data_IF_949875198060
#
_entry.id   IF_949875198060
#
_cell.length_a   1.000
_cell.length_b   1.000
_cell.length_c   1.000
_cell.angle_alpha   90.00
_cell.angle_beta   90.00
_cell.angle_gamma   90.00
#
_symmetry.space_group_name_H-M   'P 1'
#
loop_
_entity.id
_entity.type
_entity.pdbx_description
1 polymer ?
#
# COMPACT_ATOMS: atom_id res chain seq x y z
N UNK A 1 4.42 -17.84 10.97
CA UNK A 1 4.41 -17.69 9.96
C UNK A 1 3.49 -16.14 9.51
N UNK A 2 3.80 -15.57 8.62
CA UNK A 2 2.58 -14.27 8.41
C UNK A 2 1.96 -14.67 7.23
N UNK A 3 0.33 -14.81 7.93
CA UNK A 3 -0.50 -14.82 6.67
C UNK A 3 -0.71 -13.65 5.46
N UNK A 4 -1.04 -14.06 4.26
CA UNK A 4 -1.57 -13.41 3.07
C UNK A 4 -2.64 -12.30 3.49
N UNK A 5 -2.07 -10.54 3.54
CA UNK A 5 -2.52 -10.04 4.26
C UNK A 5 -4.20 -9.29 3.47
N UNK A 6 -5.06 -9.50 4.20
CA UNK A 6 -6.38 -9.60 2.91
C UNK A 6 -6.82 -8.06 3.26
N UNK A 7 -7.58 -7.32 2.37
CA UNK A 7 -8.54 -6.42 2.32
C UNK A 7 -9.44 -5.95 1.53
N UNK A 8 -10.30 -5.83 1.98
CA UNK A 8 -12.04 -5.80 1.55
C UNK A 8 -11.92 -4.77 0.31
N UNK A 9 -12.98 -5.33 -0.43
CA UNK A 9 -13.03 -3.86 -1.98
C UNK A 9 -14.08 -3.27 -1.19
N UNK A 10 -13.71 -1.41 -0.87
CA UNK A 10 -14.77 -0.72 -0.13
C UNK A 10 -16.08 -0.34 -1.04
N UNK A 11 -16.92 -1.28 -1.01
CA UNK A 11 -18.04 -1.54 -2.06
C UNK A 11 -18.76 -0.46 -2.55
N UNK A 12 -18.92 0.78 -1.21
CA UNK A 12 -20.14 1.66 -1.08
C UNK A 12 -18.86 3.50 -1.45
N UNK A 13 -18.07 3.27 -1.87
CA UNK A 13 -16.90 4.11 -2.42
C UNK A 13 -17.01 4.01 -3.60
N UNK A 14 -16.81 5.30 -4.69
CA UNK A 14 -16.51 4.95 -6.28
C UNK A 14 -15.48 5.69 -6.63
N UNK A 15 -14.09 5.54 -5.93
CA UNK A 15 -13.17 5.61 -6.14
C UNK A 15 -12.25 6.49 -7.75
N UNK A 16 -12.10 7.65 -8.20
CA UNK A 16 -11.17 7.95 -9.20
C UNK A 16 -9.67 8.06 -9.32
N UNK A 17 -8.76 7.72 -10.24
CA UNK A 17 -7.08 7.41 -10.07
C UNK A 17 -7.12 9.30 -9.45
N UNK A 18 -7.77 10.15 -9.57
CA UNK A 18 -7.51 11.51 -8.94
C UNK A 18 -7.74 11.52 -7.47
N UNK A 19 -9.19 10.95 -7.11
CA UNK A 19 -9.42 10.55 -5.40
C UNK A 19 -9.16 9.81 -4.89
N UNK A 20 -8.17 8.82 -5.72
CA UNK A 20 -7.61 7.62 -5.17
C UNK A 20 -6.05 8.42 -4.75
N UNK A 21 -5.48 9.45 -5.08
CA UNK A 21 -3.90 9.88 -5.35
C UNK A 21 -3.95 10.80 -3.76
N UNK A 22 -5.31 11.77 -4.22
CA UNK A 22 -5.66 12.86 -3.16
C UNK A 22 -5.47 12.33 -1.90
N UNK A 23 -6.62 11.14 -1.82
CA UNK A 23 -6.75 10.49 -0.74
C UNK A 23 -5.44 9.65 -0.20
N UNK A 24 -4.33 9.09 -0.85
CA UNK A 24 -3.24 8.06 -0.65
C UNK A 24 -2.19 9.53 0.01
N UNK A 25 -1.84 10.48 -0.35
CA UNK A 25 -1.67 11.67 0.01
C UNK A 25 -2.17 11.92 1.35
N UNK A 26 -3.07 12.07 1.81
CA UNK A 26 -3.63 12.62 2.87
C UNK A 26 -3.68 11.65 4.10
N UNK A 27 -3.89 9.96 3.66
CA UNK A 27 -3.20 9.07 4.58
C UNK A 27 -1.49 9.15 5.28
N UNK A 28 -0.73 9.04 3.63
CA UNK A 28 0.36 9.07 3.99
C UNK A 28 0.58 10.22 5.21
N UNK A 29 0.35 11.04 4.73
CA UNK A 29 0.41 12.57 5.55
C UNK A 29 -0.26 11.83 7.43
N UNK A 30 -0.82 11.28 7.10
CA UNK A 30 -1.59 10.40 8.54
C UNK A 30 -0.24 9.69 9.19
N UNK A 31 0.03 8.84 8.74
CA UNK A 31 1.13 7.63 8.59
C UNK A 31 2.50 9.39 9.27
N UNK A 32 2.91 9.87 8.42
CA UNK A 32 4.20 10.62 9.04
C UNK A 32 3.96 11.18 10.28
N UNK A 33 2.60 11.74 10.82
CA UNK A 33 2.20 12.38 11.91
C UNK A 33 2.29 11.50 13.03
N UNK A 34 1.92 9.94 12.87
CA UNK A 34 1.30 8.88 13.87
C UNK A 34 3.28 8.59 14.22
N UNK A 35 4.27 8.37 13.10
CA UNK A 35 4.99 7.82 13.31
C UNK A 35 6.25 8.83 13.76
N UNK A 36 6.25 10.17 13.64
CA UNK A 36 6.71 11.25 14.47
C UNK A 36 6.21 11.44 15.87
N UNK A 37 4.97 11.29 16.44
CA UNK A 37 4.48 10.92 17.74
C UNK A 37 5.40 9.83 18.25
N UNK A 38 5.39 8.68 17.71
CA UNK A 38 5.67 7.60 17.91
C UNK A 38 7.66 7.54 18.52
N UNK A 39 8.49 8.24 17.68
CA UNK A 39 9.63 7.76 17.63
C UNK A 39 10.38 8.58 18.69
N UNK A 40 9.82 9.80 19.51
CA UNK A 40 10.15 10.13 20.96
C UNK A 40 10.30 9.33 21.51
N UNK A 41 9.13 7.84 21.77
CA UNK A 41 8.52 6.80 22.67
C UNK A 41 9.27 5.28 22.33
N UNK A 42 10.04 5.43 21.20
CA UNK A 42 10.14 4.00 20.58
C UNK A 42 11.08 3.26 21.14
N UNK A 43 11.49 3.40 22.41
CA UNK A 43 12.68 2.52 23.39
C UNK A 43 12.04 2.89 25.01
N UNK A 44 10.37 3.15 24.76
CA UNK A 44 9.78 3.51 26.21
C UNK A 44 8.66 2.52 25.90
N UNK A 45 8.01 1.47 26.51
CA UNK A 45 7.39 -0.18 26.39
C UNK A 45 6.03 0.25 26.32
N UNK A 46 5.31 0.78 27.32
CA UNK A 46 3.90 1.27 27.73
C UNK A 46 3.48 2.84 26.54
N UNK A 47 3.97 3.46 26.39
CA UNK A 47 3.88 4.52 25.77
C UNK A 47 3.70 4.08 23.83
N UNK A 48 4.69 3.20 23.71
CA UNK A 48 5.37 2.91 22.63
C UNK A 48 4.02 2.14 22.03
N UNK A 49 3.61 1.19 22.99
CA UNK A 49 2.38 -0.01 22.32
C UNK A 49 1.25 0.78 21.74
N UNK A 50 0.77 1.58 22.16
CA UNK A 50 0.00 2.19 21.99
C UNK A 50 0.30 3.00 20.70
N UNK A 51 1.04 3.97 20.50
CA UNK A 51 1.72 5.04 19.30
C UNK A 51 1.73 3.93 18.26
N UNK A 52 2.10 2.78 18.44
CA UNK A 52 3.05 1.81 17.62
C UNK A 52 1.15 0.76 16.46
N UNK A 53 0.45 0.73 17.76
CA UNK A 53 -1.22 0.88 17.04
C UNK A 53 -1.33 1.86 16.26
N UNK A 54 -1.77 2.72 16.52
CA UNK A 54 -1.87 4.15 16.03
C UNK A 54 -1.02 3.68 14.78
N UNK A 55 0.60 3.87 14.30
CA UNK A 55 1.47 3.91 13.52
C UNK A 55 0.75 2.10 12.17
N UNK A 56 0.40 1.25 12.83
CA UNK A 56 -0.32 0.48 11.67
C UNK A 56 -1.00 0.32 11.78
N UNK A 57 -2.45 0.91 12.36
CA UNK A 57 -3.19 0.98 11.66
C UNK A 57 -3.44 2.51 10.45
N UNK A 58 -2.77 3.26 10.69
CA UNK A 58 -2.48 4.58 9.12
C UNK A 58 -1.66 3.59 8.27
N UNK A 59 -0.68 2.78 8.30
CA UNK A 59 -0.03 1.88 7.65
C UNK A 59 -1.14 0.83 6.29
N UNK A 60 -2.39 0.58 7.49
CA UNK A 60 -3.06 -0.21 7.08
C UNK A 60 -4.03 0.80 5.80
N UNK A 61 -4.77 2.06 6.36
CA UNK A 61 -5.44 3.09 5.84
C UNK A 61 -4.31 3.34 4.55
N UNK A 62 -3.58 3.54 4.06
CA UNK A 62 -2.54 3.60 3.03
C UNK A 62 -2.79 2.66 1.94
N UNK A 63 -2.27 1.38 2.64
CA UNK A 63 -2.35 0.21 1.88
C UNK A 63 -4.12 -0.04 1.44
N UNK A 64 -5.00 0.34 2.26
CA UNK A 64 -6.23 0.02 1.75
C UNK A 64 -6.94 1.20 0.84
N UNK A 65 -6.66 2.16 0.73
CA UNK A 65 -6.48 3.01 -0.30
C UNK A 65 -5.62 2.81 -1.87
N UNK A 66 -4.99 2.11 -1.54
CA UNK A 66 -3.74 1.59 -2.92
C UNK A 66 -4.78 -0.06 -3.33
N UNK A 67 -5.32 -0.59 -2.53
CA UNK A 67 -5.80 -1.69 -3.03
C UNK A 67 -7.18 -1.50 -3.56
N UNK A 68 -8.07 -0.65 -2.99
CA UNK A 68 -9.37 -0.17 -3.09
C UNK A 68 -9.11 0.65 -4.74
N UNK A 69 -8.20 1.51 -5.43
CA UNK A 69 -8.09 1.66 -6.68
C UNK A 69 -7.27 0.38 -7.17
N UNK A 70 -6.52 -0.93 -7.17
CA UNK A 70 -6.41 -1.64 -7.89
C UNK A 70 -8.03 -2.79 -8.27
N UNK A 71 -8.95 -2.43 -7.27
CA UNK A 71 -9.92 -3.08 -7.52
C UNK A 71 -11.00 -2.35 -8.36
N UNK A 72 -10.77 -0.98 -8.73
CA UNK A 72 -11.30 -0.22 -9.63
C UNK A 72 -10.75 0.09 -11.03
N UNK A 73 -9.66 -0.60 -10.73
CA UNK A 73 -8.40 -0.94 -12.41
C UNK A 73 -8.66 -1.74 -12.86
N UNK A 74 -8.65 -3.02 -12.40
CA UNK A 74 -9.55 -4.35 -12.80
C UNK A 74 -10.99 -4.08 -13.41
N UNK A 75 -12.28 -3.91 -12.37
CA UNK A 75 -13.86 -3.51 -12.66
C UNK A 75 -13.42 -2.53 -14.00
N UNK A 76 -13.09 -1.50 -14.06
CA UNK A 76 -13.33 0.31 -15.13
C UNK A 76 -12.27 -0.10 -15.80
N UNK A 77 -10.64 -0.37 -15.65
CA UNK A 77 -9.83 -0.17 -16.89
C UNK A 77 -9.29 -1.17 -17.17
N UNK A 78 -9.98 -2.34 -16.75
CA UNK A 78 -9.63 -4.14 -17.94
C UNK A 78 -8.11 -4.38 -17.05
N UNK A 79 -7.74 -3.54 -16.25
CA UNK A 79 -6.14 -4.21 -15.64
C UNK A 79 -6.40 -5.82 -15.62
N UNK A 80 -5.47 -6.35 -15.29
CA UNK A 80 -5.27 -7.86 -14.81
C UNK A 80 -4.37 -7.68 -13.53
N UNK A 81 -5.02 -7.51 -12.35
CA UNK A 81 -4.48 -7.89 -11.38
C UNK A 81 -3.15 -8.43 -11.21
N UNK A 82 -3.55 -9.96 -11.37
CA UNK A 82 -2.74 -11.35 -11.31
C UNK A 82 -1.56 -11.58 -12.25
N UNK A 83 -1.16 -10.68 -13.27
CA UNK A 83 -0.61 -10.37 -14.62
C UNK A 83 0.59 -9.49 -13.88
N UNK A 84 0.19 -8.09 -12.56
CA UNK A 84 0.88 -7.38 -12.27
C UNK A 84 2.11 -7.45 -11.21
N UNK A 85 1.71 -8.55 -10.37
CA UNK A 85 2.40 -9.66 -9.55
C UNK A 85 3.58 -9.49 -10.00
N UNK A 86 3.98 -10.53 -11.63
CA UNK A 86 4.46 -10.84 -11.71
C UNK A 86 5.99 -9.87 -12.74
N UNK A 87 5.29 -8.14 -13.07
CA UNK A 87 6.04 -7.19 -13.33
C UNK A 87 6.58 -6.41 -12.31
N UNK A 88 5.77 -6.50 -11.18
CA UNK A 88 6.72 -5.81 -9.59
C UNK A 88 7.38 -6.86 -9.33
N UNK A 89 7.43 -8.06 -9.04
CA UNK A 89 8.83 -9.05 -8.61
C UNK A 89 9.53 -8.75 -9.72
N UNK A 90 9.63 -8.81 -10.66
CA UNK A 90 10.92 -8.83 -11.33
C UNK A 90 11.18 -7.44 -11.65
N UNK A 91 10.28 -6.40 -11.14
CA UNK A 91 11.21 -4.96 -10.62
C UNK A 91 12.16 -4.99 -9.23
N UNK A 92 11.02 -5.72 -8.65
CA UNK A 92 11.58 -5.86 -7.15
C UNK A 92 13.38 -6.66 -7.25
N UNK A 93 13.48 -7.46 -7.92
CA UNK A 93 14.77 -8.21 -8.34
C UNK A 93 15.93 -7.39 -9.18
N UNK A 94 14.73 -6.12 -10.14
CA UNK A 94 15.74 -5.97 -10.93
C UNK A 94 16.96 -4.45 -10.04
N UNK A 95 15.99 -4.32 -8.77
CA UNK A 95 16.18 -2.85 -8.15
C UNK A 95 17.04 -3.49 -6.73
N UNK A 96 17.27 -4.87 -7.20
CA UNK A 96 18.05 -5.71 -6.24
C UNK A 96 17.94 -6.07 -4.38
N UNK A 97 16.64 -5.89 -4.54
CA UNK A 97 15.54 -6.08 -3.20
C UNK A 97 15.42 -7.84 -3.20
N UNK A 98 15.92 -8.30 -2.07
CA UNK A 98 15.79 -9.60 -1.52
C UNK A 98 15.06 -10.07 -1.10
N UNK A 99 13.84 -11.07 -1.46
CA UNK A 99 13.13 -12.02 -0.60
C UNK A 99 12.65 -13.45 -1.21
N UNK A 100 11.92 -13.88 -0.42
CA UNK A 100 12.54 -15.88 -0.67
C UNK A 100 11.51 -16.03 -1.80
N UNK A 101 12.41 -16.18 -2.85
CA UNK A 101 11.76 -16.70 -4.39
C UNK A 101 11.05 -17.96 -4.14
N UNK A 102 11.55 -19.25 -2.67
CA UNK A 102 10.54 -20.13 -3.15
C UNK A 102 9.36 -20.07 -2.67
N UNK A 103 8.67 -18.68 -1.95
CA UNK A 103 7.29 -18.56 -2.03
C UNK A 103 6.83 -17.94 -3.20
N UNK A 104 5.26 -18.63 -3.25
CA UNK A 104 4.50 -18.41 -4.35
C UNK A 104 3.70 -16.87 -3.87
N UNK A 105 3.57 -15.68 -4.66
CA UNK A 105 3.06 -14.44 -4.33
C UNK A 105 2.31 -14.18 -5.50
N UNK A 106 1.14 -13.77 -4.81
CA UNK A 106 0.03 -13.79 -6.12
C UNK A 106 -1.24 -12.59 -5.94
N UNK A 107 -2.11 -11.59 -6.31
CA UNK A 107 -3.04 -11.01 -6.08
C UNK A 107 -4.22 -11.54 -6.75
N UNK A 108 -4.80 -11.80 -5.77
CA UNK A 108 -6.36 -12.47 -5.80
C UNK A 108 -7.64 -12.05 -5.78
N UNK A 109 -8.29 -12.15 -6.42
CA UNK A 109 -9.97 -11.39 -5.84
C UNK A 109 -10.75 -12.64 -5.17
N UNK A 110 -11.53 -12.79 -3.95
CA UNK A 110 -12.05 -13.80 -4.06
C UNK A 110 -13.25 -12.90 -3.15
N UNK A 111 -14.67 -12.98 -3.50
CA UNK A 111 -15.51 -12.59 -2.75
C UNK A 111 -15.15 -10.67 -3.00
N UNK A 112 -15.46 -9.84 -1.82
CA UNK A 112 -15.13 -8.82 -1.42
C UNK A 112 -13.82 -8.21 -1.01
N UNK A 113 -13.02 -9.61 -1.43
CA UNK A 113 -11.54 -9.69 -0.58
C UNK A 113 -10.24 -9.64 -1.68
N UNK A 114 -9.68 -8.44 -1.63
CA UNK A 114 -8.46 -8.65 -2.15
C UNK A 114 -7.23 -9.66 -1.41
N UNK A 115 -6.89 -10.46 -2.06
CA UNK A 115 -5.73 -11.25 -1.02
C UNK A 115 -4.54 -10.89 -1.67
N UNK A 116 -3.66 -9.96 -1.12
CA UNK A 116 -2.37 -9.80 -1.60
C UNK A 116 -1.07 -10.45 -0.89
N UNK A 117 -0.57 -11.51 -1.66
CA UNK A 117 0.64 -12.40 -0.66
C UNK A 117 1.75 -11.64 -1.31
N UNK A 118 2.04 -10.16 -1.03
CA UNK A 118 3.29 -9.53 -1.73
C UNK A 118 4.75 -10.15 -0.66
N UNK A 119 6.04 -10.35 -1.24
CA UNK A 119 6.97 -10.56 0.09
C UNK A 119 7.39 -9.56 1.15
N UNK A 120 7.84 -10.17 1.95
CA UNK A 120 8.51 -9.28 3.25
C UNK A 120 9.97 -8.83 2.45
N UNK A 121 10.54 -8.04 1.66
CA UNK A 121 11.57 -7.26 1.64
C UNK A 121 12.85 -6.86 2.74
N UNK A 122 13.46 -8.08 2.41
CA UNK A 122 15.06 -8.08 3.59
C UNK A 122 15.92 -7.14 3.25
N UNK A 123 15.70 -5.66 3.41
CA UNK A 123 16.67 -4.43 3.38
C UNK A 123 16.85 -4.06 4.74
N UNK A 124 17.96 -3.63 4.76
CA UNK A 124 19.25 -3.26 5.58
C UNK A 124 18.71 -1.90 5.86
N UNK A 125 18.94 -1.35 7.40
CA UNK A 125 18.47 0.26 7.85
C UNK A 125 17.18 0.40 7.49
N UNK A 126 16.02 -0.56 7.03
CA UNK A 126 14.76 0.09 7.08
C UNK A 126 13.94 0.50 8.51
N UNK A 127 13.46 1.27 8.73
CA UNK A 127 12.77 1.56 9.73
C UNK A 127 11.40 2.63 9.27
N UNK A 128 10.80 3.00 10.35
CA UNK A 128 9.64 3.75 9.82
C UNK A 128 9.54 5.04 8.79
N UNK A 129 10.93 6.13 9.32
CA UNK A 129 10.96 7.55 9.05
C UNK A 129 11.11 6.93 7.62
N UNK A 130 12.10 5.86 7.05
CA UNK A 130 12.12 5.32 5.65
C UNK A 130 11.48 4.98 5.08
N UNK A 131 10.78 4.09 5.72
CA UNK A 131 9.13 3.96 4.75
C UNK A 131 8.19 4.96 4.84
N UNK A 132 8.22 5.64 5.57
CA UNK A 132 7.27 6.55 5.31
C UNK A 132 7.86 8.12 4.00
N UNK A 133 9.14 7.80 3.82
CA UNK A 133 9.79 8.97 2.80
C UNK A 133 9.75 8.12 1.41
N UNK A 134 9.53 6.65 1.26
CA UNK A 134 9.26 5.89 -0.17
C UNK A 134 7.54 5.81 -0.18
N UNK A 135 7.21 5.66 0.41
CA UNK A 135 5.43 5.99 0.61
C UNK A 135 5.84 7.40 -0.34
N UNK A 136 5.92 8.37 -0.07
CA UNK A 136 6.11 9.70 -0.90
C UNK A 136 6.40 9.47 -1.69
N UNK A 137 7.79 9.14 -1.85
CA UNK A 137 8.70 9.17 -3.46
C UNK A 137 7.55 7.95 -4.29
N UNK A 138 6.72 7.14 -4.32
CA UNK A 138 6.36 5.98 -4.80
C UNK A 138 4.94 6.69 -5.21
N UNK A 139 4.27 7.55 -4.43
CA UNK A 139 2.98 8.63 -4.74
C UNK A 139 3.54 9.85 -5.67
N UNK A 140 4.63 10.05 -5.44
CA UNK A 140 5.08 11.28 -6.53
C UNK A 140 5.55 10.13 -7.95
N UNK A 141 5.70 8.95 -8.09
CA UNK A 141 5.84 8.31 -9.35
C UNK A 141 4.00 7.94 -9.87
N UNK A 142 3.12 7.85 -9.11
CA UNK A 142 2.14 7.81 -9.49
C UNK A 142 1.28 8.69 -9.95
N UNK A 143 1.78 10.14 -9.13
CA UNK A 143 1.29 11.47 -10.30
C UNK A 143 2.05 11.84 -10.82
N UNK A 144 3.03 11.35 -11.35
CA UNK A 144 3.97 11.88 -12.85
C UNK A 144 3.28 10.73 -13.71
N UNK A 145 2.60 9.93 -13.42
CA UNK A 145 1.78 8.94 -14.26
C UNK A 145 -0.01 9.48 -14.86
N UNK A 146 -0.19 10.26 -13.74
CA UNK A 146 -1.32 11.26 -13.79
C UNK A 146 -1.20 12.34 -14.89
N UNK A 147 0.32 13.28 -14.44
CA UNK A 147 0.06 14.42 -15.05
C UNK A 147 0.50 14.71 -16.44
N UNK A 148 1.28 13.23 -16.64
CA UNK A 148 1.72 12.86 -18.05
C UNK A 148 0.08 13.11 -19.22
N UNK A 149 -0.55 12.14 -18.41
CA UNK A 149 -2.18 11.70 -19.38
C UNK A 149 -2.96 12.82 -19.16
N UNK A 150 -3.01 14.18 -17.85
CA UNK A 150 -3.42 15.59 -18.15
C UNK A 150 -2.20 16.46 -19.10
N UNK A 151 -1.47 15.84 -19.26
CA UNK A 151 -0.51 17.07 -19.86
C UNK A 151 -0.28 18.13 -19.09
N UNK A 152 -0.30 17.73 -17.73
CA UNK A 152 0.48 18.87 -16.74
C UNK A 152 1.47 19.45 -16.84
N UNK A 153 1.63 20.96 -16.71
CA UNK A 153 2.87 21.71 -16.85
C UNK A 153 3.28 21.69 -17.85
N UNK A 154 2.63 21.76 -18.84
CA UNK A 154 2.51 21.69 -20.97
C UNK A 154 3.35 20.38 -21.19
N UNK A 155 3.17 19.56 -20.84
CA UNK A 155 3.57 18.08 -21.18
C UNK A 155 2.61 17.36 -21.86
N UNK A 156 3.47 17.15 -23.43
CA UNK A 156 2.86 16.52 -24.45
C UNK A 156 1.88 15.35 -23.97
N UNK A 157 0.45 15.32 -24.18
CA UNK A 157 0.16 13.78 -24.13
C UNK A 157 0.49 12.49 -25.15
N UNK A 158 1.83 11.95 -24.60
CA UNK A 158 2.43 11.11 -26.06
C UNK A 158 2.23 9.72 -24.75
N UNK A 159 1.72 9.35 -24.12
CA UNK A 159 1.63 8.09 -22.93
C UNK A 159 0.52 7.47 -23.89
N UNK A 160 0.18 6.32 -24.36
CA UNK A 160 -0.75 5.58 -24.13
C UNK A 160 -1.79 5.17 -23.03
N UNK A 161 -2.81 5.51 -23.01
CA UNK A 161 -3.97 5.24 -21.72
C UNK A 161 -3.39 3.89 -21.21
N UNK A 162 -3.58 2.72 -21.74
CA UNK A 162 -2.68 1.36 -21.26
C UNK A 162 -1.21 1.41 -20.50
N UNK A 163 -0.42 1.79 -21.10
CA UNK A 163 0.60 2.22 -20.70
C UNK A 163 0.50 3.20 -19.11
N UNK A 164 -0.25 4.44 -19.04
CA UNK A 164 -0.74 4.96 -17.84
C UNK A 164 -1.04 4.30 -17.20
N UNK A 165 -2.22 3.28 -17.17
CA UNK A 165 -2.77 2.66 -16.16
C UNK A 165 -2.15 1.47 -16.04
N UNK A 166 -1.33 0.80 -16.43
CA UNK A 166 -0.48 0.01 -16.16
C UNK A 166 0.20 0.65 -15.22
N UNK A 167 1.12 1.63 -15.47
CA UNK A 167 2.62 2.22 -14.49
C UNK A 167 1.14 2.32 -13.27
N UNK A 168 0.03 3.47 -13.52
CA UNK A 168 -0.66 3.56 -11.96
C UNK A 168 -0.82 2.83 -11.03
N UNK A 169 -1.16 1.36 -12.03
CA UNK A 169 -1.61 0.05 -10.57
C UNK A 169 0.26 -0.32 -10.60
N UNK A 170 1.08 -0.19 -10.96
CA UNK A 170 2.31 -0.93 -10.54
C UNK A 170 2.91 0.27 -9.21
N UNK A 171 2.66 1.73 -9.40
CA UNK A 171 3.57 2.13 -7.91
C UNK A 171 2.25 2.52 -6.86
N UNK A 172 0.56 1.98 -7.13
CA UNK A 172 -0.03 1.06 -6.29
C UNK A 172 0.16 0.38 -5.56
N UNK A 173 0.93 -0.87 -5.85
CA UNK A 173 1.71 -1.80 -5.58
C UNK A 173 2.77 -1.84 -4.88
N UNK A 174 3.56 -0.62 -5.44
CA UNK A 174 4.69 -0.24 -4.78
C UNK A 174 4.34 0.72 -3.07
N UNK A 175 3.98 1.35 -3.58
CA UNK A 175 3.04 1.41 -2.08
C UNK A 175 2.18 0.81 -0.86
N UNK A 176 1.71 -0.14 -1.62
CA UNK A 176 1.08 -1.16 -0.65
C UNK A 176 2.37 -2.14 -0.13
N UNK A 177 3.39 -2.41 -1.01
CA UNK A 177 4.51 -3.09 -0.62
C UNK A 177 5.39 -2.87 0.34
N UNK A 178 5.71 -1.41 0.22
CA UNK A 178 6.35 -0.74 1.44
C UNK A 178 5.56 -0.61 2.87
N UNK A 179 4.03 -0.76 2.42
CA UNK A 179 3.40 -0.63 3.85
C UNK A 179 3.77 -2.16 4.59
N UNK A 180 3.36 -3.27 3.42
CA UNK A 180 3.32 -4.74 3.99
C UNK A 180 4.99 -5.15 4.71
N UNK A 181 5.99 -4.39 3.87
CA UNK A 181 7.09 -4.79 4.11
C UNK A 181 7.82 -4.02 5.94
N UNK A 182 7.24 -3.39 5.76
CA UNK A 182 7.13 -2.23 7.29
C UNK A 182 5.77 -2.87 8.55
N UNK A 183 5.02 -3.32 7.98
CA UNK A 183 4.14 -4.25 9.19
C UNK A 183 4.31 -5.58 8.96
N UNK A 184 5.66 -6.40 8.34
CA UNK A 184 6.02 -7.47 8.76
C UNK A 184 7.44 -7.16 9.66
N UNK A 185 8.23 -5.70 9.38
CA UNK A 185 9.30 -5.65 10.07
C UNK A 185 8.73 -5.15 11.79
N UNK A 186 7.63 -4.54 11.66
CA UNK A 186 6.50 -4.35 13.01
C UNK A 186 5.75 -5.86 13.87
N UNK A 187 5.56 -6.81 13.05
CA UNK A 187 5.24 -8.51 13.80
C UNK A 187 6.82 -8.48 14.29
N UNK A 188 7.85 -8.52 13.23
CA UNK A 188 8.79 -9.34 14.19
C UNK A 188 9.75 -8.14 14.75
N UNK A 189 9.98 -6.73 15.21
CA UNK A 189 10.85 -6.11 15.88
C UNK A 189 10.05 -5.82 17.49
N UNK A 190 8.70 -5.51 16.97
CA UNK A 190 7.79 -5.16 18.27
C UNK A 190 6.53 -6.51 18.33
N UNK A 191 6.40 -7.35 17.87
CA UNK A 191 5.30 -8.25 18.10
C UNK A 191 3.90 -8.16 18.24
N UNK A 192 3.78 -7.07 17.08
CA UNK A 192 2.62 -6.28 16.81
C UNK A 192 2.11 -7.50 15.83
N UNK A 193 0.60 -7.50 16.71
CA UNK A 193 -0.52 -8.61 15.77
C UNK A 193 -1.44 -7.79 14.86
N UNK A 194 -0.46 -8.54 13.28
CA UNK A 194 -1.19 -8.23 12.05
C UNK A 194 -2.52 -8.47 11.91
N UNK A 195 -3.11 -9.67 12.63
CA UNK A 195 -4.05 -10.07 12.18
C UNK A 195 -5.16 -9.66 13.23
N UNK A 196 -5.14 -9.28 14.36
CA UNK A 196 -5.98 -8.64 14.71
C UNK A 196 -5.60 -7.39 14.07
N UNK A 197 -4.98 -6.31 14.21
CA UNK A 197 -5.20 -5.07 13.18
C UNK A 197 -5.74 -5.25 12.24
N UNK A 198 -5.69 -5.85 11.03
CA UNK A 198 -6.58 -6.49 9.69
C UNK A 198 -7.68 -6.69 10.51
N UNK A 199 -8.46 -7.20 11.28
CA UNK A 199 -9.91 -7.33 11.51
C UNK A 199 -10.27 -6.21 12.73
N UNK A 200 -9.33 -5.30 13.34
CA UNK A 200 -9.78 -3.71 13.77
C UNK A 200 -10.28 -3.17 12.51
N UNK A 201 -8.93 -3.04 11.78
CA UNK A 201 -9.29 -2.25 10.27
C UNK A 201 -10.51 -2.63 9.51
N UNK A 202 -10.56 -3.46 9.02
CA UNK A 202 -11.93 -4.09 8.22
C UNK A 202 -12.84 -3.59 9.54
N UNK A 203 -13.11 -3.66 10.91
CA UNK A 203 -14.36 -3.57 11.26
C UNK A 203 -14.60 -2.01 11.31
N UNK A 204 -13.35 -0.75 11.48
CA UNK A 204 -13.30 0.53 11.48
C UNK A 204 -14.25 0.92 9.95
N UNK A 205 -13.77 0.19 9.03
CA UNK A 205 -14.24 0.48 7.50
C UNK A 205 -15.44 0.02 7.41
N UNK A 206 -15.92 -1.31 8.01
CA UNK A 206 -17.59 -1.60 8.30
C UNK A 206 -18.61 -0.21 9.17
N UNK A 207 -17.98 0.00 9.90
CA UNK A 207 -18.38 1.27 11.09
C UNK A 207 -18.25 2.48 10.43
N UNK A 208 -17.54 3.05 9.55
CA UNK A 208 -17.49 4.06 8.18
C UNK A 208 -18.46 3.83 6.90
N UNK A 209 -19.19 2.47 6.65
CA UNK A 209 -19.92 2.24 6.20
C UNK A 209 -19.35 2.21 4.80
N UNK A 210 -17.92 1.97 4.56
CA UNK A 210 -17.24 1.75 2.97
C UNK A 210 -17.33 0.79 2.54
N UNK A 211 -17.43 -0.79 3.44
CA UNK A 211 -17.97 -2.17 3.24
C UNK A 211 -18.79 -2.83 3.74
N UNK A 212 -19.83 -3.58 3.89
CA UNK A 212 -20.61 -4.65 4.14
C UNK A 212 -19.63 -5.68 4.91
#
# INVERSE_FOLDING_TARGET
>A
MISAICLPKLNNLTPTLPSTLLKAVEEAGELARAVLKFLPYQNKTAEADELLADVAGELLDVAQTCVTMIFVMEDSYGIKADDLIGVHLAKLDAKGYCFDHQRAYRISTTGNYKYLELPRLAIADVNLLTTVCKIQEELGELTQFLGKKAGASGERREIDDDKVYTGCALELLDVAQCCFTMMYILAESYNVDIDKLIRLHIAKLKRKGYCA
#
